data_IF_387826414317
#
_entry.id   IF_387826414317
#
_cell.length_a   1.000
_cell.length_b   1.000
_cell.length_c   1.000
_cell.angle_alpha   90.00
_cell.angle_beta   90.00
_cell.angle_gamma   90.00
#
_symmetry.space_group_name_H-M   'P 1'
#
loop_
_entity.id
_entity.type
_entity.pdbx_description
1 polymer ?
#
# COMPACT_ATOMS: atom_id res chain seq x y z
N UNK A 1 -10.43 -0.34 -20.42
CA UNK A 1 -9.22 -0.74 -20.58
C UNK A 1 -8.80 -1.53 -21.67
N UNK A 2 -7.91 -1.09 -22.76
CA UNK A 2 -7.18 -0.98 -23.61
C UNK A 2 -6.02 -2.22 -23.69
N UNK A 3 -6.00 -3.17 -24.86
CA UNK A 3 -4.86 -3.86 -24.64
C UNK A 3 -3.45 -3.86 -25.41
N UNK A 4 -3.17 -3.00 -25.20
CA UNK A 4 -1.60 -3.06 -26.13
C UNK A 4 -0.52 -4.12 -25.96
N UNK A 5 0.23 -4.70 -26.82
CA UNK A 5 1.03 -5.30 -26.58
C UNK A 5 0.61 -6.84 -25.66
N UNK A 6 -0.96 -7.34 -25.77
CA UNK A 6 -1.09 -8.54 -25.17
C UNK A 6 -1.61 -8.08 -23.32
N UNK A 7 -0.97 -7.11 -23.12
CA UNK A 7 -1.16 -6.47 -21.77
C UNK A 7 -2.72 -5.87 -21.56
N UNK A 8 -3.32 -5.46 -20.52
CA UNK A 8 -4.38 -5.08 -19.84
C UNK A 8 -3.46 -3.66 -19.62
N UNK A 9 -3.78 -2.51 -20.38
CA UNK A 9 -3.04 -1.15 -19.84
C UNK A 9 -4.22 -0.24 -19.46
N UNK A 10 -4.70 0.23 -18.45
CA UNK A 10 -5.58 1.42 -17.91
C UNK A 10 -5.06 2.32 -18.82
N UNK A 11 -6.35 3.12 -19.26
CA UNK A 11 -6.17 4.25 -20.27
C UNK A 11 -6.49 5.55 -18.83
N UNK A 12 -5.00 6.23 -18.85
CA UNK A 12 -5.05 7.37 -17.83
C UNK A 12 -4.70 6.41 -16.35
N UNK A 13 -3.85 5.79 -16.00
CA UNK A 13 -3.39 5.58 -14.60
C UNK A 13 -2.76 7.02 -14.31
N UNK A 14 -3.72 7.74 -13.51
CA UNK A 14 -3.27 8.84 -12.68
C UNK A 14 -2.92 7.91 -11.18
N UNK A 15 -1.95 7.71 -10.82
CA UNK A 15 -1.63 7.54 -9.15
C UNK A 15 -2.41 8.21 -8.28
N UNK A 16 -3.71 7.24 -8.02
CA UNK A 16 -4.56 7.85 -7.15
C UNK A 16 -3.47 7.94 -5.68
N UNK A 17 -3.91 8.85 -4.89
CA UNK A 17 -3.47 9.09 -3.36
C UNK A 17 -4.14 7.89 -2.89
N UNK A 18 -5.08 7.47 -3.05
CA UNK A 18 -6.01 6.20 -2.25
C UNK A 18 -4.96 5.09 -2.33
N UNK A 19 -4.84 4.58 -1.05
CA UNK A 19 -4.06 3.42 -1.61
C UNK A 19 -4.63 2.28 -2.35
N UNK A 20 -6.02 2.04 -1.93
CA UNK A 20 -6.76 0.98 -1.76
C UNK A 20 -7.88 0.77 -2.26
N UNK A 21 -8.80 0.62 -3.56
CA UNK A 21 -10.20 1.25 -4.15
C UNK A 21 -10.91 -0.22 -3.14
N UNK A 22 -10.88 -0.16 -1.73
CA UNK A 22 -12.13 -0.33 -0.68
C UNK A 22 -13.61 -0.11 -1.25
N UNK A 23 -14.15 -0.75 -1.50
CA UNK A 23 -15.63 -0.45 -1.23
C UNK A 23 -15.98 0.51 0.04
N UNK A 24 -16.48 1.67 -0.09
CA UNK A 24 -16.58 2.23 1.40
C UNK A 24 -14.85 2.93 1.57
N UNK A 25 -14.41 3.03 0.91
CA UNK A 25 -12.62 3.51 0.93
C UNK A 25 -13.36 5.32 1.09
N UNK A 26 -12.78 5.98 2.05
CA UNK A 26 -12.17 7.20 2.44
C UNK A 26 -12.35 8.50 0.94
N UNK A 27 -12.06 7.53 0.06
CA UNK A 27 -11.80 8.63 -1.16
C UNK A 27 -13.40 8.52 -1.60
N UNK A 28 -14.16 8.38 -1.53
CA UNK A 28 -15.46 8.19 -2.02
C UNK A 28 -16.65 8.04 -0.65
N UNK A 29 -16.20 8.14 0.64
CA UNK A 29 -17.59 7.48 1.28
C UNK A 29 -17.51 8.31 2.80
N UNK A 30 -18.14 7.61 3.74
CA UNK A 30 -18.77 7.96 5.11
C UNK A 30 -17.81 9.37 5.78
N UNK A 31 -16.76 8.82 5.29
CA UNK A 31 -15.46 10.25 6.15
C UNK A 31 -16.00 11.54 5.91
N UNK A 32 -15.60 11.62 4.40
CA UNK A 32 -15.60 12.76 3.65
C UNK A 32 -16.84 13.51 3.89
N UNK A 33 -18.56 12.49 4.54
CA UNK A 33 -19.60 12.73 4.30
C UNK A 33 -19.39 13.86 5.74
N UNK A 34 -18.65 12.94 7.03
CA UNK A 34 -18.72 14.02 8.05
C UNK A 34 -17.63 15.08 8.24
N UNK A 35 -16.21 15.36 7.39
CA UNK A 35 -15.39 16.20 7.33
C UNK A 35 -16.72 17.17 6.76
N UNK A 36 -17.36 17.09 5.29
CA UNK A 36 -18.14 18.19 5.00
C UNK A 36 -19.37 18.56 5.49
N UNK A 37 -19.92 17.67 6.37
CA UNK A 37 -20.80 17.93 7.81
C UNK A 37 -20.28 18.87 8.79
N UNK A 38 -18.91 18.61 9.30
CA UNK A 38 -18.28 19.38 9.80
C UNK A 38 -18.02 20.54 9.91
N UNK A 39 -17.53 21.19 8.09
CA UNK A 39 -17.10 22.17 8.03
C UNK A 39 -18.11 22.96 6.87
N UNK A 40 -19.68 22.31 7.19
CA UNK A 40 -20.65 22.75 6.42
C UNK A 40 -20.79 23.16 5.05
N UNK A 41 -20.02 21.73 4.13
CA UNK A 41 -20.42 22.03 2.53
C UNK A 41 -21.43 21.00 2.62
N UNK A 42 -21.50 20.79 1.15
CA UNK A 42 -21.94 19.58 0.50
C UNK A 42 -21.03 18.35 0.51
N UNK A 43 -21.26 16.99 0.50
CA UNK A 43 -20.39 16.29 0.43
C UNK A 43 -19.77 15.57 -1.03
N UNK A 44 -19.10 16.46 -1.44
CA UNK A 44 -18.05 16.46 -2.77
C UNK A 44 -17.11 16.78 -2.79
N UNK A 45 -16.31 16.06 -2.86
CA UNK A 45 -14.53 16.28 -2.70
C UNK A 45 -14.07 17.40 -3.19
N UNK A 46 -14.48 17.70 -4.41
CA UNK A 46 -14.29 19.30 -5.25
C UNK A 46 -14.92 20.32 -3.75
N UNK A 47 -15.74 20.48 -3.40
CA UNK A 47 -16.34 21.44 -2.92
C UNK A 47 -15.28 21.44 -1.31
N UNK A 48 -15.44 20.29 -0.94
CA UNK A 48 -14.23 20.39 0.38
C UNK A 48 -12.92 20.97 -0.01
N UNK A 49 -12.63 20.43 -1.12
CA UNK A 49 -11.09 20.84 -1.46
C UNK A 49 -11.55 22.26 -1.57
N UNK A 50 -11.81 22.97 -2.54
CA UNK A 50 -12.08 24.27 -2.91
C UNK A 50 -12.08 25.25 -1.87
N UNK A 51 -13.09 24.63 -0.34
CA UNK A 51 -13.23 25.46 0.95
C UNK A 51 -12.17 25.26 1.39
N UNK A 52 -11.48 24.35 1.67
CA UNK A 52 -10.14 24.19 2.60
C UNK A 52 -9.06 24.62 1.50
N UNK A 53 -9.21 24.96 0.54
CA UNK A 53 -7.85 25.64 -0.39
C UNK A 53 -7.15 24.64 -0.07
N UNK A 54 -7.04 23.42 -0.53
CA UNK A 54 -5.86 22.35 -0.41
C UNK A 54 -6.16 21.66 -1.73
N UNK A 55 -5.30 20.75 -2.40
CA UNK A 55 -5.55 20.36 -4.10
C UNK A 55 -5.71 18.56 -3.90
N UNK A 56 -5.40 18.23 -2.86
CA UNK A 56 -4.72 16.76 -2.68
C UNK A 56 -5.62 16.18 -1.78
N UNK A 57 -6.61 15.47 -1.96
CA UNK A 57 -7.42 14.73 -0.52
C UNK A 57 -6.54 14.40 0.56
N UNK A 58 -5.72 14.04 0.67
CA UNK A 58 -4.57 13.62 1.77
C UNK A 58 -4.70 15.03 2.83
N UNK A 59 -4.80 16.02 2.19
CA UNK A 59 -4.61 17.49 2.80
C UNK A 59 -5.98 17.50 3.56
N UNK A 60 -6.66 17.30 3.20
CA UNK A 60 -8.29 17.85 3.94
C UNK A 60 -7.90 16.57 5.80
N UNK A 61 -7.52 15.82 5.66
CA UNK A 61 -7.68 15.24 6.89
C UNK A 61 -5.92 15.87 7.47
N UNK A 62 -5.11 16.40 6.82
CA UNK A 62 -3.93 17.73 7.58
C UNK A 62 -4.19 18.79 8.22
N UNK A 63 -5.81 19.12 7.46
CA UNK A 63 -5.90 20.42 7.31
C UNK A 63 -6.17 20.91 8.81
N UNK A 64 -5.85 21.98 9.65
CA UNK A 64 -5.95 22.30 10.82
C UNK A 64 -7.61 22.07 11.35
N UNK A 65 -8.51 22.39 11.00
CA UNK A 65 -9.63 22.94 10.84
C UNK A 65 -10.40 21.55 10.91
N UNK A 66 -9.79 20.84 10.04
CA UNK A 66 -10.58 19.02 9.82
C UNK A 66 -10.23 18.45 11.20
N UNK A 67 -8.97 18.17 11.74
CA UNK A 67 -8.31 18.17 12.89
C UNK A 67 -8.67 18.54 13.93
N UNK A 68 -9.44 19.59 14.17
CA UNK A 68 -10.03 20.08 15.29
C UNK A 68 -11.37 19.53 15.71
N UNK A 69 -12.07 19.60 14.40
CA UNK A 69 -13.22 19.23 13.87
C UNK A 69 -13.63 17.28 14.26
N UNK A 70 -12.54 16.41 13.46
CA UNK A 70 -13.16 15.23 13.52
C UNK A 70 -12.00 14.34 14.56
N UNK A 71 -11.35 14.96 15.23
CA UNK A 71 -9.74 14.63 16.20
C UNK A 71 -8.65 14.43 15.49
N UNK A 72 -7.45 14.62 15.70
CA UNK A 72 -5.80 14.02 15.47
C UNK A 72 -6.15 12.51 15.31
N UNK A 73 -6.39 11.85 16.10
CA UNK A 73 -6.33 10.25 16.15
C UNK A 73 -7.48 9.66 15.10
N UNK A 74 -8.54 10.47 14.39
CA UNK A 74 -9.17 9.40 13.38
C UNK A 74 -8.86 10.28 11.88
N UNK A 75 -8.00 11.54 12.34
CA UNK A 75 -7.65 12.08 10.91
C UNK A 75 -6.35 11.50 10.50
N UNK A 76 -5.57 10.73 11.81
CA UNK A 76 -4.33 9.96 11.29
C UNK A 76 -4.84 8.10 10.98
N UNK A 77 -5.85 7.98 11.79
CA UNK A 77 -6.10 6.98 11.14
C UNK A 77 -6.19 6.62 9.92
N UNK A 78 -7.47 7.87 9.25
CA UNK A 78 -7.58 8.24 7.74
C UNK A 78 -6.66 7.68 7.00
N UNK A 79 -5.44 8.52 7.03
CA UNK A 79 -4.11 8.84 6.56
C UNK A 79 -3.35 7.85 6.58
N UNK A 80 -3.46 6.99 7.53
CA UNK A 80 -2.66 5.41 7.54
C UNK A 80 -3.51 4.31 7.25
N UNK A 81 -4.83 4.50 7.00
CA UNK A 81 -5.19 3.10 6.31
C UNK A 81 -5.67 3.36 5.30
N UNK A 82 -6.30 4.68 4.24
CA UNK A 82 -6.83 4.45 3.51
C UNK A 82 -5.99 5.59 2.43
N UNK A 83 -5.11 5.87 2.65
CA UNK A 83 -4.13 6.87 1.67
C UNK A 83 -2.40 6.06 1.62
N UNK A 84 -1.82 6.15 0.26
CA UNK A 84 -0.58 5.91 0.29
C UNK A 84 0.36 6.11 1.35
N UNK A 85 1.39 5.20 1.64
CA UNK A 85 2.19 5.67 2.50
C UNK A 85 3.21 6.86 2.26
N UNK A 86 3.65 7.23 2.70
CA UNK A 86 4.92 8.41 2.03
C UNK A 86 5.46 8.27 1.01
N UNK A 87 5.75 8.32 -0.37
CA UNK A 87 6.50 7.81 -0.92
C UNK A 87 7.56 8.59 -1.14
N UNK A 88 8.52 8.51 -2.18
CA UNK A 88 9.57 9.30 -2.87
C UNK A 88 8.94 10.49 -3.52
N UNK A 89 9.77 11.80 -2.90
CA UNK A 89 8.88 13.23 -3.50
C UNK A 89 8.69 13.44 -5.02
N UNK A 90 9.36 12.20 -5.93
CA UNK A 90 9.39 12.35 -7.17
C UNK A 90 8.99 11.06 -7.70
N UNK A 91 8.56 11.05 -9.09
CA UNK A 91 8.27 9.79 -9.81
C UNK A 91 9.63 9.05 -10.16
N UNK A 92 10.62 9.78 -10.17
CA UNK A 92 12.09 9.26 -10.29
C UNK A 92 12.87 9.14 -9.23
N UNK A 93 12.33 8.80 -8.24
CA UNK A 93 13.20 8.79 -6.90
C UNK A 93 12.97 7.32 -6.58
N UNK A 94 14.33 6.57 -5.89
CA UNK A 94 14.03 5.51 -5.65
C UNK A 94 13.59 4.92 -4.30
N UNK A 95 12.59 3.96 -4.38
CA UNK A 95 11.61 3.80 -3.08
C UNK A 95 13.13 2.77 -2.58
N UNK A 96 12.34 3.32 -1.39
CA UNK A 96 13.14 2.47 0.17
C UNK A 96 12.60 1.37 0.92
N UNK A 97 13.46 0.55 1.60
CA UNK A 97 13.04 -0.61 2.36
C UNK A 97 11.24 0.17 3.15
N UNK A 98 12.09 1.36 3.90
CA UNK A 98 10.31 2.29 4.58
C UNK A 98 9.34 2.20 3.47
N UNK A 99 9.35 2.82 2.39
CA UNK A 99 8.37 2.60 1.61
C UNK A 99 7.60 1.49 1.22
N UNK A 100 8.47 0.23 0.79
CA UNK A 100 8.21 -1.19 0.65
C UNK A 100 7.50 -1.51 1.71
N UNK A 101 8.13 -1.92 2.57
CA UNK A 101 7.52 -2.44 4.24
C UNK A 101 6.19 -1.89 4.36
N UNK A 102 6.31 -0.71 4.48
CA UNK A 102 4.70 0.14 4.80
C UNK A 102 3.47 0.02 3.90
N UNK A 103 4.04 -0.26 2.77
CA UNK A 103 3.13 -0.77 1.58
C UNK A 103 2.29 -2.38 1.66
N UNK A 104 3.30 -3.12 2.29
CA UNK A 104 3.43 -4.22 2.39
C UNK A 104 2.55 -4.59 4.08
N UNK A 105 2.55 -3.74 4.70
CA UNK A 105 1.91 -3.66 6.09
C UNK A 105 0.64 -3.29 6.01
N UNK A 106 0.36 -2.37 4.65
CA UNK A 106 -1.00 -1.78 4.26
C UNK A 106 -2.09 -2.78 3.52
N UNK A 107 -1.35 -3.76 3.00
CA UNK A 107 -1.73 -4.66 1.93
C UNK A 107 -1.79 -6.13 3.29
N UNK A 108 -1.41 -6.14 3.91
CA UNK A 108 -1.45 -7.54 5.37
C UNK A 108 -2.50 -6.90 5.72
N UNK A 109 -2.98 -5.83 6.11
CA UNK A 109 -3.73 -5.58 7.27
C UNK A 109 -5.24 -5.17 6.30
N UNK A 110 -5.27 -4.97 5.12
CA UNK A 110 -6.67 -4.98 4.67
C UNK A 110 -6.87 -6.49 3.61
N UNK A 111 -5.88 -7.09 3.32
CA UNK A 111 -5.70 -8.21 2.31
C UNK A 111 -6.92 -9.15 2.25
N UNK A 112 -8.30 -9.57 3.48
CA UNK A 112 -9.13 -10.11 3.38
C UNK A 112 -10.18 -9.30 2.62
N UNK A 113 -10.17 -7.87 3.30
CA UNK A 113 -11.16 -7.41 2.70
C UNK A 113 -11.19 -6.99 1.14
N UNK A 114 -9.92 -6.45 0.23
CA UNK A 114 -9.17 -6.30 -0.93
C UNK A 114 -9.41 -7.63 -1.83
N UNK A 115 -8.67 -8.65 -1.05
CA UNK A 115 -8.61 -9.73 -1.97
C UNK A 115 -9.31 -11.30 -1.71
N UNK A 116 -10.00 -11.10 -0.56
CA UNK A 116 -10.62 -12.03 0.08
C UNK A 116 -9.55 -13.11 0.68
N UNK A 117 -8.48 -13.03 0.67
CA UNK A 117 -7.36 -13.74 1.24
C UNK A 117 -6.83 -13.39 2.21
N UNK A 118 -6.64 -14.24 3.76
CA UNK A 118 -5.29 -13.83 4.65
C UNK A 118 -4.01 -14.07 4.08
N UNK A 119 -3.28 -12.05 3.88
CA UNK A 119 -2.17 -12.13 3.40
C UNK A 119 -1.02 -11.58 4.64
N UNK A 120 -0.07 -12.81 4.82
CA UNK A 120 1.29 -11.93 5.21
C UNK A 120 2.55 -11.71 4.66
N UNK A 121 3.52 -10.94 4.90
CA UNK A 121 4.92 -10.86 4.70
C UNK A 121 5.82 -10.75 5.37
N UNK A 122 7.01 -11.33 4.73
CA UNK A 122 8.54 -10.74 5.42
C UNK A 122 8.72 -9.51 5.30
N UNK A 123 9.22 -8.41 6.46
CA UNK A 123 9.90 -7.41 5.64
C UNK A 123 11.00 -7.58 4.53
N UNK A 124 11.61 -6.38 4.07
CA UNK A 124 12.33 -6.73 2.83
C UNK A 124 13.83 -6.84 3.14
N UNK A 125 14.42 -7.94 2.28
CA UNK A 125 15.18 -8.67 2.75
C UNK A 125 16.54 -8.04 1.39
N UNK A 126 17.87 -8.16 1.81
CA UNK A 126 19.20 -8.32 1.21
C UNK A 126 18.91 -9.73 0.43
N UNK A 127 19.68 -9.38 -0.24
CA UNK A 127 19.84 -10.61 -1.42
C UNK A 127 20.71 -11.93 -0.77
N UNK A 128 21.68 -11.74 0.33
CA UNK A 128 22.41 -11.95 1.13
C UNK A 128 21.57 -12.27 2.54
N UNK A 129 20.29 -12.45 2.44
CA UNK A 129 19.86 -12.41 3.70
C UNK A 129 19.83 -14.02 4.28
N UNK A 130 20.76 -14.75 3.34
CA UNK A 130 20.78 -16.10 4.49
C UNK A 130 22.04 -16.20 5.56
N UNK A 131 23.30 -15.31 4.25
CA UNK A 131 24.45 -15.40 5.01
C UNK A 131 24.51 -14.30 6.17
N UNK A 132 23.77 -13.59 6.74
CA UNK A 132 24.04 -11.89 7.55
C UNK A 132 22.59 -12.78 8.40
N UNK A 133 21.62 -13.97 7.96
CA UNK A 133 20.56 -14.13 9.26
C UNK A 133 19.78 -13.25 9.11
N UNK A 134 19.01 -12.62 8.33
CA UNK A 134 18.13 -12.14 7.91
C UNK A 134 16.60 -12.95 8.17
N UNK A 135 15.63 -12.13 8.29
CA UNK A 135 14.37 -12.26 8.64
C UNK A 135 13.79 -13.42 8.48
N UNK A 136 13.60 -13.86 7.26
CA UNK A 136 13.17 -14.20 6.02
C UNK A 136 14.18 -15.42 6.84
N UNK A 137 15.00 -15.84 7.00
CA UNK A 137 15.59 -17.53 7.55
C UNK A 137 15.23 -17.75 8.69
N UNK A 138 14.17 -17.32 9.48
CA UNK A 138 13.41 -17.57 10.53
C UNK A 138 12.16 -17.81 10.46
N UNK A 139 11.66 -18.10 9.39
CA UNK A 139 9.95 -17.80 9.43
C UNK A 139 9.91 -19.52 8.97
N UNK A 140 9.14 -20.27 9.68
CA UNK A 140 8.17 -21.15 9.38
C UNK A 140 7.77 -21.33 8.69
N UNK A 141 7.73 -21.41 6.67
CA UNK A 141 6.70 -21.03 6.03
C UNK A 141 5.30 -22.11 5.75
N UNK A 142 5.58 -23.48 6.45
CA UNK A 142 4.48 -24.22 6.79
C UNK A 142 3.53 -23.56 8.08
N UNK A 143 4.42 -23.17 8.75
CA UNK A 143 3.63 -22.50 10.33
C UNK A 143 3.18 -21.06 9.69
N UNK A 144 3.58 -20.44 8.78
CA UNK A 144 2.72 -19.77 7.92
C UNK A 144 1.42 -19.90 7.39
N UNK A 145 1.36 -21.09 6.30
CA UNK A 145 0.70 -21.56 5.36
C UNK A 145 -0.75 -21.80 6.27
N UNK A 146 -0.44 -22.43 7.63
CA UNK A 146 -1.81 -22.85 8.63
C UNK A 146 -2.50 -21.75 8.73
N UNK A 147 -1.94 -20.65 8.88
CA UNK A 147 -2.35 -19.18 9.64
C UNK A 147 -2.71 -18.18 8.41
N UNK A 148 -2.49 -18.21 7.20
CA UNK A 148 -2.59 -17.21 6.06
C UNK A 148 -2.66 -18.13 4.63
N UNK A 149 -3.59 -17.37 4.01
CA UNK A 149 -3.32 -17.92 2.44
C UNK A 149 -2.49 -17.28 1.75
N UNK A 150 -1.99 -16.36 1.80
CA UNK A 150 -0.88 -15.84 0.95
C UNK A 150 0.59 -15.24 1.46
N UNK A 151 1.76 -15.39 1.13
CA UNK A 151 2.53 -14.93 1.73
C UNK A 151 3.82 -14.12 0.52
N UNK A 152 4.55 -12.80 1.31
CA UNK A 152 5.02 -12.30 -0.21
C UNK A 152 5.91 -12.07 0.43
N UNK A 153 7.46 -11.39 -0.12
CA UNK A 153 8.57 -10.43 0.55
C UNK A 153 9.42 -9.89 -0.48
N UNK A 154 9.86 -9.38 -0.31
CA UNK A 154 10.72 -7.89 -1.53
C UNK A 154 11.93 -7.98 -1.43
N UNK A 155 13.17 -8.15 -1.99
CA UNK A 155 14.38 -8.11 -1.85
C UNK A 155 14.75 -6.91 -2.82
N UNK A 156 15.99 -7.12 -2.45
CA UNK A 156 17.17 -6.43 -2.90
C UNK A 156 18.17 -6.38 -3.60
N UNK A 157 18.45 -6.54 -5.07
CA UNK A 157 19.44 -7.62 -5.46
C UNK A 157 21.15 -7.28 -5.06
N UNK A 158 21.27 -6.04 -4.08
CA UNK A 158 22.64 -6.29 -3.06
C UNK A 158 22.59 -6.23 -1.97
N UNK A 159 23.97 -6.55 -2.04
CA UNK A 159 24.54 -7.00 -0.53
C UNK A 159 23.66 -6.20 0.67
N UNK A 160 23.62 -6.44 1.83
CA UNK A 160 23.49 -5.89 3.29
C UNK A 160 24.25 -4.69 3.64
N UNK A 161 25.63 -5.10 2.75
CA UNK A 161 26.59 -3.69 2.99
C UNK A 161 26.77 -2.38 1.89
N UNK A 162 25.56 -3.04 1.04
CA UNK A 162 25.13 -2.10 -0.12
C UNK A 162 24.61 -0.78 -0.16
N UNK A 163 24.43 0.18 -1.24
CA UNK A 163 23.35 1.22 -1.00
C UNK A 163 21.72 0.42 -1.91
N UNK A 164 21.67 -0.87 -1.86
CA UNK A 164 20.60 -1.21 -2.64
C UNK A 164 20.28 -0.91 -4.39
N UNK A 165 20.52 -2.00 -5.42
CA UNK A 165 20.30 -1.55 -6.66
C UNK A 165 18.96 -1.93 -7.47
N UNK A 166 18.31 -2.77 -6.82
CA UNK A 166 16.95 -3.49 -7.66
C UNK A 166 16.61 -3.88 -6.64
N UNK A 167 15.27 -3.71 -6.67
CA UNK A 167 13.54 -4.43 -5.95
C UNK A 167 13.00 -5.32 -7.02
N UNK A 168 13.23 -6.66 -6.37
CA UNK A 168 12.02 -8.05 -7.23
C UNK A 168 11.43 -8.20 -5.97
N UNK A 169 10.38 -9.10 -5.90
CA UNK A 169 9.14 -9.33 -5.31
C UNK A 169 9.00 -11.51 -5.41
N UNK A 170 8.83 -12.03 -4.27
CA UNK A 170 8.13 -13.32 -4.34
C UNK A 170 6.98 -13.30 -3.73
N UNK A 171 5.94 -13.99 -4.04
CA UNK A 171 4.59 -14.31 -3.58
C UNK A 171 4.30 -15.97 -3.96
N UNK A 172 4.06 -16.43 -2.51
CA UNK A 172 3.42 -17.57 -2.58
C UNK A 172 1.67 -17.26 -2.07
N UNK A 173 0.90 -18.60 -3.20
CA UNK A 173 -0.15 -18.59 -2.96
C UNK A 173 -0.17 -20.18 -2.69
N UNK A 174 -0.31 -20.61 -0.75
CA UNK A 174 -0.79 -21.52 -0.30
C UNK A 174 -2.36 -22.07 -0.88
N UNK A 175 -3.24 -21.45 -1.23
CA UNK A 175 -4.30 -21.71 -1.30
C UNK A 175 -4.82 -22.64 -2.99
N UNK A 176 -4.22 -22.27 -3.79
CA UNK A 176 -4.21 -23.22 -5.12
C UNK A 176 -3.23 -24.50 -5.29
N UNK A 177 -3.66 -25.22 -6.42
CA UNK A 177 -3.31 -26.51 -5.94
C UNK A 177 -2.87 -26.81 -7.72
N UNK A 178 -1.41 -27.06 -7.96
CA UNK A 178 -0.19 -26.79 -7.11
C UNK A 178 -0.17 -25.55 -5.92
N UNK A 179 0.27 -25.43 -4.63
CA UNK A 179 0.76 -24.24 -4.08
C UNK A 179 1.97 -23.46 -5.78
N UNK A 180 0.88 -22.19 -5.42
CA UNK A 180 1.62 -20.89 -6.71
C UNK A 180 3.03 -20.68 -5.95
N UNK A 181 4.07 -20.18 -6.34
CA UNK A 181 4.97 -19.45 -6.17
C UNK A 181 5.12 -18.45 -7.27
N UNK A 182 5.08 -17.38 -7.34
CA UNK A 182 5.08 -15.96 -8.25
C UNK A 182 6.48 -15.69 -8.19
N UNK A 183 7.47 -15.02 -8.89
CA UNK A 183 8.23 -14.28 -8.96
C UNK A 183 8.57 -13.09 -10.13
N UNK A 184 8.10 -12.19 -9.30
CA UNK A 184 8.18 -10.89 -10.37
C UNK A 184 9.68 -9.90 -10.56
N UNK A 185 10.67 -9.54 -11.30
CA UNK A 185 11.60 -8.72 -11.84
C UNK A 185 11.14 -7.60 -12.75
N UNK A 186 11.55 -6.28 -12.35
CA UNK A 186 10.70 -5.61 -13.32
C UNK A 186 12.05 -5.21 -14.71
N UNK A 187 13.09 -6.14 -14.11
CA UNK A 187 14.07 -5.56 -14.87
C UNK A 187 14.68 -7.08 -16.16
N UNK A 188 13.46 -7.82 -15.93
CA UNK A 188 13.26 -8.93 -17.41
C UNK A 188 13.61 -10.22 -16.49
#
# INVERSE_FOLDING_TARGET
MEKVGGQLVKKNFVPSECSLQIKDSVCSGKTLDKVAAAIGVEPKLEKVKEVLGVEAESEIYKHPDVIKKIGSAQAQAVLQNNFNPPGPYNNNSWLSNVHLDSKQEQYAKHSTELFNKKYTYCPFQMIDFADVGGELTQIDIVDVAKKYDCFGVIFNTDYSSGRGIHWFCSYIDFTSNPIAIEYFNSSG
#
